data_IF_403778005636
#
_entry.id   IF_403778005636
#
_cell.length_a   1.000
_cell.length_b   1.000
_cell.length_c   1.000
_cell.angle_alpha   90.00
_cell.angle_beta   90.00
_cell.angle_gamma   90.00
#
_symmetry.space_group_name_H-M   'P 1'
#
loop_
_entity.id
_entity.type
_entity.pdbx_description
1 polymer ?
#
# COMPACT_ATOMS: atom_id res chain seq x y z
N UNK A 1 31.31 10.63 -13.63
CA UNK A 1 29.80 10.66 -13.20
C UNK A 1 29.32 11.93 -12.02
N UNK A 2 30.40 11.65 -10.90
CA UNK A 2 30.03 12.81 -9.61
C UNK A 2 30.22 14.01 -9.80
N UNK A 3 30.41 14.58 -11.02
CA UNK A 3 30.66 16.22 -11.49
C UNK A 3 29.87 16.29 -12.03
N UNK A 4 29.04 15.27 -12.54
CA UNK A 4 27.64 15.10 -13.39
C UNK A 4 26.15 15.05 -12.48
N UNK A 5 26.52 14.28 -11.67
CA UNK A 5 25.33 13.94 -10.68
C UNK A 5 25.57 15.01 -9.95
N UNK A 6 26.48 16.30 -9.49
CA UNK A 6 26.22 16.78 -8.49
C UNK A 6 26.63 16.23 -7.10
N UNK A 7 27.70 15.22 -7.10
CA UNK A 7 28.08 15.08 -5.96
C UNK A 7 26.51 13.56 -5.38
N UNK A 8 25.48 13.48 -5.89
CA UNK A 8 24.82 12.61 -5.90
C UNK A 8 24.96 11.33 -5.95
N UNK A 9 24.67 10.15 -5.00
CA UNK A 9 25.24 8.68 -5.55
C UNK A 9 24.11 8.42 -5.90
N UNK A 10 24.38 7.49 -7.46
CA UNK A 10 23.48 6.43 -7.69
C UNK A 10 23.20 5.45 -6.82
N UNK A 11 22.54 5.63 -6.01
CA UNK A 11 22.50 4.96 -4.28
C UNK A 11 22.57 3.19 -4.49
N UNK A 12 23.46 2.74 -3.92
CA UNK A 12 23.94 1.64 -3.71
C UNK A 12 23.08 0.89 -3.45
N UNK A 13 22.50 -0.68 -3.52
CA UNK A 13 22.02 -1.75 -2.97
C UNK A 13 22.12 -1.57 -1.87
N UNK A 14 21.02 -1.52 -0.61
CA UNK A 14 20.85 -1.76 0.78
C UNK A 14 19.81 -3.35 0.84
N UNK A 15 20.36 -3.27 2.28
CA UNK A 15 19.75 -4.86 2.83
C UNK A 15 18.46 -4.73 2.83
N UNK A 16 17.05 -4.06 2.65
CA UNK A 16 15.88 -4.10 2.42
C UNK A 16 15.45 -4.34 0.59
N UNK A 17 15.74 -5.91 0.92
CA UNK A 17 15.89 -6.13 -0.82
C UNK A 17 14.30 -6.09 -1.30
N UNK A 18 13.58 -5.46 -0.83
CA UNK A 18 11.86 -5.10 -1.74
C UNK A 18 12.16 -3.82 -2.21
N UNK A 19 13.03 -2.66 -1.72
CA UNK A 19 12.52 -1.58 -2.60
C UNK A 19 13.60 -1.05 -3.31
N UNK A 20 14.87 -1.77 -2.96
CA UNK A 20 16.12 -1.17 -3.12
C UNK A 20 15.88 -0.96 -4.94
N UNK A 21 15.55 -1.71 -6.04
CA UNK A 21 15.42 -1.80 -7.29
C UNK A 21 14.64 -0.54 -8.17
N UNK A 22 13.48 -0.43 -7.30
CA UNK A 22 12.75 0.80 -7.36
C UNK A 22 13.33 2.28 -6.86
N UNK A 23 14.22 1.98 -6.01
CA UNK A 23 15.40 3.13 -5.52
C UNK A 23 15.57 3.46 -6.46
N UNK A 24 16.58 2.43 -6.72
CA UNK A 24 17.57 2.73 -7.86
C UNK A 24 17.48 3.00 -9.14
N UNK A 25 16.45 2.34 -10.10
CA UNK A 25 15.50 3.32 -11.17
C UNK A 25 14.91 4.48 -10.83
N UNK A 26 14.99 4.97 -9.69
CA UNK A 26 14.14 6.48 -9.54
C UNK A 26 15.14 7.34 -9.11
N UNK A 27 16.45 6.89 -8.74
CA UNK A 27 17.63 7.77 -9.12
C UNK A 27 18.30 8.13 -9.97
N UNK A 28 17.99 6.83 -10.82
CA UNK A 28 18.66 6.78 -12.56
C UNK A 28 17.83 7.80 -13.31
N UNK A 29 16.44 7.80 -13.10
CA UNK A 29 15.29 8.68 -13.74
C UNK A 29 16.08 9.62 -12.62
N UNK A 30 15.40 10.24 -11.85
CA UNK A 30 16.25 11.85 -11.67
C UNK A 30 17.50 12.24 -12.23
N UNK A 31 18.50 11.88 -12.95
CA UNK A 31 19.30 12.22 -13.20
C UNK A 31 19.47 11.51 -14.78
N UNK A 32 18.30 11.60 -15.42
CA UNK A 32 18.10 11.31 -16.94
C UNK A 32 19.40 12.44 -17.60
N UNK A 33 19.03 13.50 -17.49
CA UNK A 33 19.67 14.79 -18.23
C UNK A 33 21.37 15.06 -17.69
N UNK A 34 21.41 14.50 -16.38
CA UNK A 34 22.51 14.59 -16.15
C UNK A 34 23.96 13.48 -16.70
N UNK A 35 23.03 12.35 -16.63
CA UNK A 35 23.73 10.99 -17.20
C UNK A 35 23.70 11.14 -18.62
N UNK A 36 22.67 11.64 -19.29
CA UNK A 36 23.06 11.97 -20.93
C UNK A 36 24.03 12.96 -21.45
N UNK A 37 24.55 14.46 -20.25
CA UNK A 37 25.38 14.95 -20.79
C UNK A 37 26.37 14.20 -19.67
N UNK A 38 26.59 13.27 -19.72
CA UNK A 38 27.84 12.84 -18.75
C UNK A 38 28.50 11.69 -20.36
N UNK A 39 27.28 10.86 -20.66
CA UNK A 39 27.58 10.21 -21.97
C UNK A 39 28.52 10.62 -23.00
N UNK A 40 27.88 12.17 -23.53
CA UNK A 40 27.79 12.52 -24.49
C UNK A 40 29.28 13.44 -24.49
N UNK A 41 30.12 13.73 -22.92
CA UNK A 41 30.69 14.37 -22.71
C UNK A 41 32.49 13.87 -23.20
N UNK A 42 33.69 14.73 -23.72
CA UNK A 42 34.62 14.68 -23.97
C UNK A 42 35.66 13.61 -22.59
N UNK A 43 35.12 14.37 -21.26
CA UNK A 43 35.37 13.44 -20.23
C UNK A 43 35.25 12.05 -20.37
N UNK A 44 34.10 11.64 -21.12
CA UNK A 44 33.68 10.29 -20.97
C UNK A 44 34.56 9.90 -22.36
N UNK A 45 34.28 10.15 -23.50
CA UNK A 45 34.95 9.90 -24.44
C UNK A 45 36.23 9.29 -24.43
N UNK A 46 37.41 10.16 -23.87
CA UNK A 46 38.63 10.13 -23.46
C UNK A 46 39.07 8.94 -22.66
N UNK A 47 37.47 8.65 -21.66
CA UNK A 47 38.25 7.29 -20.62
C UNK A 47 37.72 5.90 -20.99
N UNK A 48 39.40 5.64 -20.33
CA UNK A 48 39.17 4.01 -20.46
C UNK A 48 37.75 3.39 -20.64
N UNK A 49 36.61 3.57 -19.54
CA UNK A 49 35.52 3.21 -19.32
C UNK A 49 34.58 3.30 -21.09
N UNK A 50 34.55 4.47 -21.77
CA UNK A 50 34.54 4.12 -22.88
C UNK A 50 34.75 3.15 -24.02
N UNK A 51 35.94 2.98 -23.69
CA UNK A 51 36.18 1.65 -24.74
C UNK A 51 35.93 0.01 -24.72
N UNK A 52 35.70 0.05 -23.23
CA UNK A 52 35.26 -1.13 -22.90
C UNK A 52 33.87 -1.77 -23.19
N UNK A 53 33.23 -2.52 -23.12
CA UNK A 53 32.15 -2.98 -23.98
C UNK A 53 31.09 -2.98 -22.90
N UNK A 54 31.54 -3.16 -21.42
CA UNK A 54 30.11 -2.38 -20.58
C UNK A 54 30.18 -1.13 -20.43
N UNK A 55 31.28 -0.34 -20.78
CA UNK A 55 31.08 1.11 -21.04
C UNK A 55 29.75 1.26 -22.52
N UNK A 56 30.38 0.57 -23.37
CA UNK A 56 29.41 1.16 -24.65
C UNK A 56 28.68 0.36 -24.59
N UNK A 57 27.84 -0.35 -23.83
CA UNK A 57 26.48 -1.03 -23.36
C UNK A 57 25.56 0.17 -22.44
N UNK A 58 26.43 0.86 -21.38
CA UNK A 58 25.87 1.53 -20.40
C UNK A 58 25.39 2.90 -21.31
N UNK A 59 26.51 3.35 -22.22
CA UNK A 59 26.42 4.37 -22.70
C UNK A 59 24.76 4.23 -24.13
N UNK A 60 25.31 3.37 -24.46
CA UNK A 60 23.95 2.95 -26.12
C UNK A 60 23.17 2.85 -24.81
N UNK A 61 22.39 2.31 -23.46
CA UNK A 61 21.06 1.93 -22.82
C UNK A 61 20.50 3.58 -22.33
N UNK A 62 21.58 4.21 -21.72
CA UNK A 62 21.28 5.67 -21.48
C UNK A 62 21.27 6.97 -22.77
N UNK A 63 21.29 6.57 -23.89
CA UNK A 63 21.47 7.44 -24.81
C UNK A 63 20.06 7.26 -25.56
N UNK A 64 19.73 5.67 -25.36
CA UNK A 64 17.96 5.26 -25.91
C UNK A 64 17.07 5.54 -25.37
N UNK A 65 15.95 5.70 -26.08
CA UNK A 65 14.97 6.37 -25.78
C UNK A 65 14.09 5.69 -24.72
N UNK A 66 13.95 4.59 -25.56
CA UNK A 66 13.32 3.20 -25.10
C UNK A 66 13.58 2.86 -23.78
N UNK A 67 15.07 3.03 -23.25
CA UNK A 67 15.25 2.39 -21.85
C UNK A 67 14.77 3.46 -20.92
N UNK A 68 14.67 4.67 -20.98
CA UNK A 68 14.01 5.44 -20.29
C UNK A 68 12.38 5.51 -20.10
N UNK A 69 12.01 4.99 -21.17
CA UNK A 69 10.23 5.06 -21.36
C UNK A 69 10.22 3.79 -20.34
N UNK A 70 11.37 2.41 -20.57
CA UNK A 70 11.22 1.17 -19.45
C UNK A 70 11.14 1.69 -18.36
N UNK A 71 12.02 2.64 -17.95
CA UNK A 71 12.05 3.27 -16.56
C UNK A 71 10.86 3.75 -15.89
N UNK A 72 10.54 4.61 -16.99
CA UNK A 72 9.23 5.05 -16.10
C UNK A 72 7.97 4.03 -16.50
N UNK A 73 7.97 3.34 -16.74
CA UNK A 73 6.51 2.10 -16.86
C UNK A 73 7.47 1.38 -15.24
N UNK A 74 8.65 1.15 -15.13
CA UNK A 74 8.79 -0.09 -14.23
C UNK A 74 8.76 0.88 -12.57
N UNK A 75 8.88 2.23 -12.88
CA UNK A 75 8.42 2.89 -11.73
C UNK A 75 7.31 3.70 -11.32
N UNK A 76 6.08 3.44 -12.12
CA UNK A 76 4.69 3.86 -12.15
C UNK A 76 4.06 2.51 -12.21
N UNK A 77 4.28 0.82 -12.25
CA UNK A 77 3.73 0.09 -11.58
C UNK A 77 4.13 -0.21 -10.42
N UNK A 78 5.56 0.42 -9.95
CA UNK A 78 5.97 -0.49 -8.89
C UNK A 78 5.71 0.82 -7.42
N UNK A 79 6.07 2.05 -7.87
CA UNK A 79 5.24 3.43 -7.01
C UNK A 79 4.20 2.85 -6.32
N UNK A 80 3.00 2.76 -6.45
CA UNK A 80 2.06 2.55 -5.96
C UNK A 80 2.15 0.92 -4.50
N UNK A 81 2.41 -0.32 -5.36
CA UNK A 81 2.89 -1.18 -4.58
C UNK A 81 4.00 -0.72 -2.98
N UNK A 82 5.06 -0.24 -3.43
CA UNK A 82 6.11 0.57 -2.58
C UNK A 82 5.55 1.63 -1.37
N UNK A 83 4.38 2.10 -1.76
CA UNK A 83 3.74 2.76 -0.94
C UNK A 83 2.60 2.13 0.24
N UNK A 84 2.03 0.78 -0.11
CA UNK A 84 1.70 -0.42 0.52
C UNK A 84 3.00 -0.87 1.27
N UNK A 85 4.00 -1.35 0.80
CA UNK A 85 5.12 -1.99 2.13
C UNK A 85 5.52 -0.88 2.90
N UNK A 86 5.53 0.65 2.87
CA UNK A 86 5.64 1.44 3.91
C UNK A 86 4.56 1.58 4.61
N UNK A 87 3.33 1.25 4.37
CA UNK A 87 2.46 1.57 5.16
C UNK A 87 2.63 0.09 6.02
N UNK A 88 3.19 -0.61 5.91
CA UNK A 88 2.74 -2.43 6.12
C UNK A 88 4.13 -2.40 7.06
N UNK A 89 5.37 -1.82 6.85
CA UNK A 89 6.60 -1.70 7.74
C UNK A 89 6.16 -0.55 8.52
N UNK A 90 5.48 0.37 8.49
CA UNK A 90 5.35 1.32 9.65
C UNK A 90 5.08 1.06 10.88
N UNK A 91 5.85 1.37 11.74
CA UNK A 91 6.18 1.17 12.97
C UNK A 91 4.56 2.26 13.70
N UNK A 92 4.36 3.19 13.50
CA UNK A 92 3.92 3.91 13.78
C UNK A 92 2.20 4.36 14.04
N UNK A 93 1.31 3.48 13.27
CA UNK A 93 0.04 3.16 13.19
C UNK A 93 -0.27 1.55 12.59
N UNK A 94 -0.78 1.14 13.37
CA UNK A 94 -0.83 -0.45 12.76
C UNK A 94 -1.78 -0.14 11.24
N UNK A 95 -1.38 -1.21 10.27
CA UNK A 95 -1.41 -1.30 9.39
C UNK A 95 -3.20 -1.71 8.73
N UNK A 96 -3.35 -3.05 10.31
CA UNK A 96 -4.50 -3.77 9.57
C UNK A 96 -5.64 -2.46 9.45
N UNK A 97 -5.95 -1.87 9.55
CA UNK A 97 -7.35 -1.21 9.27
C UNK A 97 -6.97 -0.49 7.96
N UNK A 98 -5.96 -0.45 7.29
CA UNK A 98 -5.75 0.14 5.98
C UNK A 98 -5.27 -0.87 4.55
N UNK A 99 -4.70 -1.58 4.98
CA UNK A 99 -3.92 -2.30 4.06
C UNK A 99 -4.66 -2.98 2.35
N UNK A 100 -6.50 -3.34 3.23
CA UNK A 100 -6.67 -3.80 1.98
C UNK A 100 -7.29 -2.68 1.12
N UNK A 101 -7.36 -1.30 1.60
CA UNK A 101 -7.78 -0.36 0.95
C UNK A 101 -6.39 0.30 0.04
N UNK A 102 -5.17 0.51 0.71
CA UNK A 102 -4.24 0.37 0.01
C UNK A 102 -3.65 -0.46 -1.18
N UNK A 103 -3.87 -1.42 -1.07
CA UNK A 103 -3.83 -2.96 -1.91
C UNK A 103 -4.57 -2.42 -3.08
N UNK A 104 -6.10 -2.09 -2.86
CA UNK A 104 -6.93 -1.78 -4.14
C UNK A 104 -6.52 -0.75 -4.51
N UNK A 105 -6.04 0.55 -4.07
CA UNK A 105 -5.86 1.48 -4.82
C UNK A 105 -4.32 1.03 -5.56
N UNK A 106 -3.65 0.60 -4.81
CA UNK A 106 -2.41 -0.16 -5.41
C UNK A 106 -2.48 -0.48 -6.78
N UNK A 107 -3.53 -1.30 -7.22
CA UNK A 107 -4.18 -1.81 -8.52
C UNK A 107 -4.60 -1.07 -9.17
N UNK A 108 -5.27 0.07 -8.39
CA UNK A 108 -6.06 1.32 -9.40
C UNK A 108 -5.10 1.76 -10.55
N UNK A 109 -4.44 2.41 -9.15
CA UNK A 109 -3.29 3.44 -9.89
C UNK A 109 -2.06 2.96 -10.53
N UNK A 110 -2.12 1.75 -10.25
CA UNK A 110 -1.19 0.69 -11.70
C UNK A 110 -2.05 0.73 -12.88
N UNK A 111 -3.25 0.35 -13.26
CA UNK A 111 -4.52 0.39 -14.00
C UNK A 111 -4.41 1.57 -15.03
N UNK A 112 -2.88 2.68 -14.88
CA UNK A 112 -3.08 3.80 -15.81
C UNK A 112 -3.69 4.21 -16.94
N UNK A 113 -5.02 4.61 -17.30
CA UNK A 113 -5.18 5.23 -19.10
C UNK A 113 -5.92 3.94 -19.72
N UNK A 114 -7.08 3.64 -19.98
CA UNK A 114 -7.68 2.55 -20.63
C UNK A 114 -7.30 2.34 -22.21
N UNK A 115 -6.51 2.79 -22.73
CA UNK A 115 -5.52 3.38 -23.68
C UNK A 115 -4.36 2.01 -23.90
N UNK A 116 -3.79 2.23 -22.40
CA UNK A 116 -2.76 0.81 -22.10
C UNK A 116 -2.70 -0.10 -21.40
N UNK A 117 -3.88 -0.44 -21.11
CA UNK A 117 -4.03 -1.42 -20.31
C UNK A 117 -3.53 -2.55 -20.47
N UNK A 118 -3.39 -3.16 -21.60
CA UNK A 118 -2.85 -4.31 -22.38
C UNK A 118 -1.30 -4.54 -21.75
N UNK A 119 -0.96 -3.56 -22.30
CA UNK A 119 0.49 -3.49 -21.45
C UNK A 119 1.07 -4.18 -19.95
N UNK A 120 -0.33 -3.67 -19.11
CA UNK A 120 0.64 -3.93 -17.68
C UNK A 120 -0.44 -5.03 -17.54
N UNK A 121 -1.33 -5.87 -18.18
CA UNK A 121 -2.44 -6.72 -17.97
C UNK A 121 -1.77 -8.06 -17.20
N UNK A 122 -0.30 -8.70 -17.97
CA UNK A 122 0.44 -9.57 -17.17
C UNK A 122 1.26 -9.05 -15.45
N UNK A 123 1.10 -8.05 -15.51
CA UNK A 123 1.53 -7.39 -14.19
C UNK A 123 0.34 -7.62 -12.97
N UNK A 124 -0.64 -7.12 -13.37
CA UNK A 124 -2.06 -7.09 -12.77
C UNK A 124 -2.49 -8.84 -12.38
N UNK A 125 -2.07 -9.55 -13.23
CA UNK A 125 -2.53 -11.16 -13.41
C UNK A 125 -1.51 -11.63 -12.23
N UNK A 126 0.01 -11.41 -11.75
CA UNK A 126 0.78 -11.54 -10.91
C UNK A 126 0.28 -11.16 -9.55
N UNK A 127 0.26 -9.50 -9.53
CA UNK A 127 -0.56 -8.84 -8.35
C UNK A 127 -1.86 -9.26 -7.90
N UNK A 128 -2.84 -9.83 -8.91
CA UNK A 128 -4.32 -10.17 -8.43
C UNK A 128 -3.95 -11.36 -7.75
N UNK A 129 -3.28 -12.46 -8.00
CA UNK A 129 -3.18 -14.17 -7.93
C UNK A 129 -1.89 -13.62 -6.46
N UNK A 130 -1.20 -12.58 -6.26
CA UNK A 130 -0.61 -12.84 -5.31
C UNK A 130 -1.53 -12.20 -3.93
N UNK A 131 -2.54 -11.22 -3.95
CA UNK A 131 -3.13 -10.85 -3.57
C UNK A 131 -4.29 -11.90 -2.77
N UNK A 132 -4.67 -12.69 -3.81
CA UNK A 132 -6.02 -13.82 -3.66
C UNK A 132 -5.05 -14.75 -2.95
N UNK A 133 -3.96 -15.28 -3.57
CA UNK A 133 -3.51 -16.81 -2.90
C UNK A 133 -2.41 -16.68 -1.84
N UNK A 134 -1.97 -15.25 -1.40
CA UNK A 134 -1.37 -14.86 0.01
C UNK A 134 -1.28 -13.91 0.90
N UNK A 135 -2.02 -12.93 0.20
CA UNK A 135 -2.05 -11.27 1.21
C UNK A 135 -3.58 -11.54 1.44
N UNK A 136 -4.53 -11.64 0.60
CA UNK A 136 -5.77 -11.18 1.08
C UNK A 136 -5.97 -12.45 1.71
N UNK A 137 -6.70 -12.01 2.87
CA UNK A 137 -7.89 -12.86 3.89
C UNK A 137 -8.46 -12.22 4.91
N UNK A 138 -9.33 -12.91 5.47
CA UNK A 138 -10.83 -12.52 5.88
C UNK A 138 -10.28 -11.42 7.18
N UNK A 139 -8.99 -11.27 7.70
CA UNK A 139 -8.77 -10.21 8.59
C UNK A 139 -8.64 -8.72 8.00
N UNK A 140 -7.82 -8.82 6.34
CA UNK A 140 -7.97 -7.67 6.33
C UNK A 140 -8.84 -6.94 5.55
N UNK A 141 -10.13 -7.96 5.62
CA UNK A 141 -11.30 -7.73 4.93
C UNK A 141 -11.88 -6.85 6.13
N UNK A 142 -11.65 -7.41 7.23
CA UNK A 142 -12.43 -6.85 8.54
C UNK A 142 -11.55 -5.58 9.11
N UNK A 143 -10.40 -6.21 9.05
CA UNK A 143 -9.57 -4.47 9.36
C UNK A 143 -10.71 -3.43 8.68
N UNK A 144 -10.35 -3.33 7.13
CA UNK A 144 -11.04 -2.23 6.44
C UNK A 144 -12.48 -1.77 7.08
N UNK A 145 -13.22 -2.96 6.99
CA UNK A 145 -14.29 -2.89 7.25
C UNK A 145 -14.65 -1.97 8.53
N UNK A 146 -13.82 -2.14 9.61
CA UNK A 146 -13.64 -2.16 10.86
C UNK A 146 -12.92 0.13 11.17
N UNK A 147 -12.55 -0.03 9.88
CA UNK A 147 -11.56 1.01 9.70
C UNK A 147 -12.85 2.47 9.52
N UNK A 148 -13.44 2.98 10.56
CA UNK A 148 -13.97 4.57 10.95
C UNK A 148 -14.04 5.54 9.32
N UNK A 149 -12.82 5.43 9.16
CA UNK A 149 -12.19 6.14 8.18
C UNK A 149 -12.88 5.99 6.61
N UNK A 150 -13.35 4.61 6.34
CA UNK A 150 -13.33 3.85 5.03
C UNK A 150 -14.56 3.40 5.10
N UNK A 151 -15.26 3.67 6.25
CA UNK A 151 -16.75 2.71 6.57
C UNK A 151 -17.72 3.89 6.05
N UNK A 152 -17.81 4.91 6.92
CA UNK A 152 -18.11 6.31 6.68
C UNK A 152 -18.16 6.64 5.83
N UNK A 153 -16.92 6.62 5.03
CA UNK A 153 -16.65 7.77 3.65
C UNK A 153 -17.19 7.59 2.50
N UNK A 154 -17.74 6.11 2.08
CA UNK A 154 -18.67 5.28 1.42
C UNK A 154 -19.83 4.25 1.74
N UNK A 155 -20.67 4.53 2.78
CA UNK A 155 -20.95 3.48 3.12
C UNK A 155 -22.19 2.69 2.14
N UNK A 156 -22.84 3.11 1.20
CA UNK A 156 -23.28 2.32 0.00
C UNK A 156 -22.33 1.18 -0.84
N UNK A 157 -21.13 2.01 -1.04
CA UNK A 157 -19.99 1.05 -1.53
C UNK A 157 -19.88 -0.57 -0.34
N UNK A 158 -19.51 0.03 0.82
CA UNK A 158 -19.43 -0.51 1.90
C UNK A 158 -20.70 -1.86 2.44
N UNK A 159 -21.33 -1.36 2.49
CA UNK A 159 -22.51 -2.03 2.39
C UNK A 159 -22.77 -3.40 1.40
N UNK A 160 -22.59 -2.64 0.00
CA UNK A 160 -22.61 -3.44 -1.19
C UNK A 160 -21.88 -4.54 -1.72
N UNK A 161 -20.38 -4.47 -0.98
CA UNK A 161 -19.51 -5.18 -0.75
C UNK A 161 -19.42 -6.71 0.13
N UNK A 162 -20.11 -7.53 -0.76
CA UNK A 162 -20.21 -8.95 -0.54
C UNK A 162 -18.92 -9.82 -0.13
N UNK A 163 -17.93 -9.19 -0.62
CA UNK A 163 -16.63 -9.79 -0.51
C UNK A 163 -16.30 -9.49 1.02
N UNK A 164 -16.45 -8.17 1.10
CA UNK A 164 -15.99 -7.40 2.59
C UNK A 164 -16.86 -7.94 3.75
N UNK A 165 -17.86 -7.85 3.50
CA UNK A 165 -18.99 -8.26 4.62
C UNK A 165 -19.12 -10.19 4.70
N UNK A 166 -18.81 -10.79 3.82
CA UNK A 166 -18.50 -12.43 3.94
C UNK A 166 -17.85 -12.87 4.70
N UNK A 167 -15.86 -12.05 4.39
CA UNK A 167 -15.26 -12.62 4.98
C UNK A 167 -14.64 -11.75 6.28
N UNK A 168 -15.42 -10.50 6.76
CA UNK A 168 -15.61 -9.48 8.03
C UNK A 168 -16.37 -10.73 9.00
N UNK A 169 -17.44 -11.52 8.48
CA UNK A 169 -18.50 -12.86 9.49
C UNK A 169 -16.50 -13.91 9.51
N UNK A 170 -15.94 -14.45 8.51
CA UNK A 170 -15.09 -15.46 8.66
C UNK A 170 -14.20 -15.57 9.77
N UNK A 171 -14.16 -13.98 9.65
CA UNK A 171 -13.05 -13.79 10.78
C UNK A 171 -13.68 -13.59 11.85
N UNK A 172 -15.08 -12.81 12.47
CA UNK A 172 -15.41 -13.35 13.57
C UNK A 172 -15.28 -14.50 13.80
N UNK A 173 -15.75 -15.48 12.98
CA UNK A 173 -15.99 -17.11 12.84
C UNK A 173 -14.87 -17.57 13.95
N UNK A 174 -13.64 -16.93 13.02
CA UNK A 174 -12.22 -17.63 13.37
C UNK A 174 -11.72 -17.42 14.66
N UNK A 175 -11.97 -15.93 15.16
CA UNK A 175 -11.25 -15.10 16.25
C UNK A 175 -11.92 -15.08 17.37
N UNK A 176 -12.79 -15.89 17.78
CA UNK A 176 -14.09 -15.33 18.19
C UNK A 176 -14.31 -17.28 18.72
N UNK A 177 -14.48 -17.97 19.30
CA UNK A 177 -14.51 -19.15 19.64
C UNK A 177 -15.80 -19.32 20.51
N UNK A 178 -16.50 -18.46 21.40
CA UNK A 178 -17.62 -18.34 21.79
C UNK A 178 -18.53 -18.01 20.63
N UNK A 179 -20.15 -18.63 20.55
CA UNK A 179 -20.61 -18.43 19.69
C UNK A 179 -21.65 -17.33 20.12
N UNK A 180 -21.58 -18.02 21.53
CA UNK A 180 -22.72 -16.65 22.14
C UNK A 180 -22.13 -14.87 22.23
N UNK A 181 -20.63 -15.05 22.19
CA UNK A 181 -20.24 -14.08 21.34
C UNK A 181 -20.18 -13.36 20.17
N UNK A 182 -19.78 -14.28 19.27
CA UNK A 182 -20.38 -13.84 18.19
C UNK A 182 -21.46 -13.62 17.59
N UNK A 183 -22.48 -13.89 18.40
CA UNK A 183 -24.06 -13.53 18.05
C UNK A 183 -24.00 -12.16 19.04
N UNK A 184 -23.26 -12.17 20.06
CA UNK A 184 -23.24 -10.69 20.65
C UNK A 184 -22.79 -9.39 19.69
N UNK A 185 -21.41 -9.83 18.93
CA UNK A 185 -20.94 -9.01 18.46
C UNK A 185 -21.72 -8.82 17.03
N UNK A 186 -22.51 -9.49 16.25
CA UNK A 186 -23.07 -9.70 15.25
C UNK A 186 -24.31 -8.62 15.75
N UNK A 187 -24.96 -8.62 16.48
CA UNK A 187 -26.23 -7.71 16.94
C UNK A 187 -25.64 -6.19 17.59
N UNK A 188 -24.33 -5.97 17.95
CA UNK A 188 -23.63 -4.75 18.10
C UNK A 188 -23.51 -4.20 16.40
N UNK A 189 -23.26 -5.00 15.13
CA UNK A 189 -22.78 -4.41 14.41
C UNK A 189 -23.73 -3.64 13.59
N UNK A 190 -24.74 -3.77 13.75
CA UNK A 190 -26.34 -2.84 12.98
C UNK A 190 -26.04 -1.06 13.66
N UNK A 191 -25.72 -1.33 14.76
CA UNK A 191 -25.49 0.06 15.94
C UNK A 191 -24.15 0.97 15.17
N UNK A 192 -22.69 0.31 14.83
CA UNK A 192 -22.25 0.68 14.19
C UNK A 192 -22.49 0.98 12.37
N UNK A 193 -23.53 0.39 12.14
CA UNK A 193 -23.62 0.57 10.60
C UNK A 193 -25.06 1.70 10.36
N UNK A 194 -25.57 1.63 11.67
CA UNK A 194 -26.88 2.70 10.98
C UNK A 194 -26.60 3.62 12.69
N UNK A 195 -25.89 4.33 12.55
CA UNK A 195 -25.32 5.36 13.60
C UNK A 195 -26.25 6.68 13.04
N UNK A 196 -27.54 5.98 13.71
CA UNK A 196 -28.79 7.44 14.09
C UNK A 196 -27.86 8.86 14.50
N UNK A 197 -28.77 9.74 15.03
CA UNK A 197 -28.02 11.19 15.11
C UNK A 197 -27.76 10.89 17.10
N UNK A 198 -28.34 10.34 17.28
CA UNK A 198 -28.33 9.93 18.62
C UNK A 198 -26.93 8.74 19.70
N UNK A 199 -26.08 8.28 18.28
CA UNK A 199 -25.37 7.59 18.72
C UNK A 199 -23.54 8.19 18.62
N UNK A 200 -23.40 8.16 19.40
CA UNK A 200 -21.51 8.14 19.94
C UNK A 200 -20.68 8.57 18.54
N UNK A 201 -20.99 7.41 17.58
CA UNK A 201 -20.37 7.47 16.38
C UNK A 201 -20.70 8.14 15.46
N UNK A 202 -22.11 9.21 15.54
CA UNK A 202 -21.77 10.86 14.77
C UNK A 202 -21.85 11.91 16.14
N UNK A 203 -21.13 11.55 16.97
CA UNK A 203 -20.61 13.03 17.39
C UNK A 203 -19.59 13.56 16.66
N UNK A 204 -20.04 15.10 16.88
CA UNK A 204 -19.20 15.96 16.17
C UNK A 204 -17.61 14.99 16.34
N UNK A 205 -17.29 15.12 17.57
CA UNK A 205 -16.24 14.41 18.03
C UNK A 205 -15.42 12.94 17.12
N UNK A 206 -16.25 12.06 17.48
CA UNK A 206 -15.94 10.90 16.72
C UNK A 206 -15.87 11.02 14.78
N UNK A 207 -16.63 11.78 14.26
CA UNK A 207 -17.17 12.43 13.09
C UNK A 207 -15.70 13.07 13.21
N UNK A 208 -14.53 13.70 13.21
CA UNK A 208 -13.09 14.89 13.67
C UNK A 208 -12.24 13.48 13.40
N UNK A 209 -12.59 12.61 14.51
CA UNK A 209 -11.29 11.78 14.72
C UNK A 209 -11.28 10.50 13.49
N UNK A 210 -12.66 10.24 12.78
CA UNK A 210 -12.50 9.39 11.77
C UNK A 210 -11.27 9.36 10.92
N UNK A 211 -10.77 10.18 10.51
CA UNK A 211 -9.91 10.61 9.35
C UNK A 211 -8.20 10.99 10.45
N UNK A 212 -7.85 11.11 11.42
CA UNK A 212 -7.02 11.98 12.42
C UNK A 212 -6.35 10.80 13.65
N UNK A 213 -7.04 10.00 14.02
CA UNK A 213 -6.70 8.92 14.59
C UNK A 213 -6.60 7.84 14.43
N UNK A 214 -5.96 6.85 15.03
CA UNK A 214 -5.56 5.83 14.27
C UNK A 214 -7.10 5.02 14.58
N UNK A 215 -7.50 3.48 14.22
CA UNK A 215 -8.99 2.86 14.19
C UNK A 215 -8.79 2.22 15.22
N UNK A 216 -8.04 1.73 16.14
CA UNK A 216 -7.74 0.84 16.82
C UNK A 216 -8.03 1.78 18.30
N UNK A 217 -7.54 3.54 18.42
CA UNK A 217 -7.69 4.52 19.42
C UNK A 217 -9.09 4.83 18.88
N UNK A 218 -9.68 5.09 17.95
CA UNK A 218 -10.97 5.64 17.88
C UNK A 218 -12.12 4.83 18.48
N UNK A 219 -11.79 3.21 18.42
CA UNK A 219 -12.39 1.91 18.98
C UNK A 219 -12.45 2.69 20.27
N UNK A 220 -11.21 2.20 20.95
CA UNK A 220 -11.24 2.88 22.29
C UNK A 220 -11.89 4.45 22.74
N UNK A 221 -11.77 5.00 22.15
CA UNK A 221 -12.17 6.33 22.62
C UNK A 221 -13.60 6.58 22.09
N UNK A 222 -14.27 6.01 21.53
CA UNK A 222 -15.75 6.73 20.98
C UNK A 222 -16.44 5.25 21.71
N UNK A 223 -17.39 5.29 22.37
CA UNK A 223 -18.02 3.57 22.96
C UNK A 223 -19.11 3.93 23.82
N UNK A 224 -20.52 3.65 23.70
CA UNK A 224 -20.99 3.67 24.99
C UNK A 224 -22.22 1.44 25.06
N UNK A 225 -22.39 1.31 23.31
CA UNK A 225 -23.35 0.63 23.15
C UNK A 225 -23.30 -0.55 22.24
N UNK A 226 -21.84 -0.53 22.53
CA UNK A 226 -21.29 -1.80 21.85
C UNK A 226 -19.70 -2.39 21.96
N UNK A 227 -20.19 -2.65 23.28
CA UNK A 227 -18.53 -3.43 23.91
C UNK A 227 -17.64 -4.77 22.89
N UNK A 228 -18.91 -5.67 22.76
CA UNK A 228 -18.06 -6.72 21.99
C UNK A 228 -17.50 -6.45 20.70
N UNK A 229 -18.28 -5.48 20.10
CA UNK A 229 -17.78 -5.54 18.69
C UNK A 229 -16.48 -4.55 18.87
N UNK A 230 -16.23 -3.36 19.92
CA UNK A 230 -14.98 -2.49 20.17
C UNK A 230 -14.07 -3.88 20.94
N UNK A 231 -13.90 -4.49 21.46
CA UNK A 231 -13.04 -5.60 21.87
C UNK A 231 -12.57 -6.59 20.56
N UNK A 232 -13.38 -6.69 19.78
CA UNK A 232 -13.29 -7.40 18.63
C UNK A 232 -12.40 -6.47 17.68
N UNK A 233 -12.58 -5.34 17.17
CA UNK A 233 -12.35 -4.47 16.71
C UNK A 233 -11.33 -3.91 16.71
N UNK A 234 -10.75 -3.43 18.01
CA UNK A 234 -9.44 -3.12 18.58
C UNK A 234 -8.72 -4.31 18.56
N UNK A 235 -8.81 -5.52 18.84
CA UNK A 235 -8.08 -6.93 18.61
C UNK A 235 -7.81 -7.06 17.18
N UNK A 236 -8.63 -6.64 16.06
CA UNK A 236 -7.80 -6.58 14.73
C UNK A 236 -7.49 -5.98 14.55
N UNK A 237 -7.70 -4.68 14.63
CA UNK A 237 -7.45 -3.23 14.18
C UNK A 237 -5.37 -3.05 14.69
N UNK A 238 -5.38 -3.78 16.02
CA UNK A 238 -3.87 -3.80 16.32
C UNK A 238 -2.96 -4.23 16.13
N UNK A 239 -3.65 -5.66 15.35
CA UNK A 239 -2.58 -6.69 14.90
C UNK A 239 -1.62 -6.29 13.40
N UNK A 240 -0.23 -6.40 13.53
CA UNK A 240 0.71 -6.21 12.70
C UNK A 240 0.42 -7.20 11.03
N UNK A 241 0.59 -6.26 9.66
CA UNK A 241 1.04 -6.79 8.94
C UNK A 241 2.20 -6.83 8.17
N UNK A 242 2.79 -6.66 9.31
CA UNK A 242 4.69 -7.26 8.64
C UNK A 242 5.15 -8.24 10.03
N UNK A 243 5.91 -8.85 9.03
CA UNK A 243 6.99 -9.91 9.90
C UNK A 243 8.25 -8.88 10.78
N UNK A 244 8.23 -7.66 9.76
CA UNK A 244 9.85 -6.90 9.72
C UNK A 244 10.28 -6.81 11.15
N UNK A 245 9.22 -6.60 11.80
CA UNK A 245 9.16 -5.89 13.58
C UNK A 245 10.23 -7.11 14.08
N UNK A 246 10.23 -8.53 13.98
CA UNK A 246 11.01 -9.49 14.26
C UNK A 246 12.14 -10.03 13.45
N UNK A 247 12.54 -9.12 12.66
CA UNK A 247 13.87 -9.17 12.20
C UNK A 247 14.91 -8.78 13.16
#
# INVERSE_FOLDING_TARGET
MWRYTGLKNLLRLAKTRFATAFIALSSIYKQQDNLRKMFVSDDWTSSKWAKGQAGKKAAQSVLTYSFWVGIIYALKVTGPLIRVLRLVDGEKKPAMGYIYEAMDQATIAASFNDSEKHKYESIYSIIDKRWDCQLHRPLHAAGYYLNPEFYYNDLVAMERDKEVNRDLIKCIERLVPSIQMQDMIMRELPLYQNSDTESLFESAMAVRHRKTEAPAEWWKSFEAETPNLQQFAIKVLSLTCSSSGCE
#
